data_IF_948873454578
#
_entry.id   IF_948873454578
#
_cell.length_a   1.000
_cell.length_b   1.000
_cell.length_c   1.000
_cell.angle_alpha   90.00
_cell.angle_beta   90.00
_cell.angle_gamma   90.00
#
_symmetry.space_group_name_H-M   'P 1'
#
loop_
_entity.id
_entity.type
_entity.pdbx_description
1 polymer ?
#
# COMPACT_ATOMS: atom_id res chain seq x y z
N UNK A 1 -18.46 16.54 -1.16
CA UNK A 1 -17.98 15.45 -0.78
C UNK A 1 -17.08 14.78 -1.57
N UNK A 2 -15.31 14.58 -1.38
CA UNK A 2 -14.80 13.72 -2.14
C UNK A 2 -14.86 12.48 -2.46
N UNK A 3 -15.18 12.06 -3.69
CA UNK A 3 -15.82 10.55 -3.74
C UNK A 3 -14.64 9.72 -3.77
N UNK A 4 -14.32 9.31 -2.61
CA UNK A 4 -13.37 7.99 -2.25
C UNK A 4 -13.09 7.16 -3.41
N UNK A 5 -11.90 7.00 -3.35
CA UNK A 5 -11.43 5.50 -3.87
C UNK A 5 -11.68 4.20 -2.99
N UNK A 6 -12.64 2.95 -3.41
CA UNK A 6 -12.47 2.08 -2.86
C UNK A 6 -11.16 1.35 -2.44
N UNK A 7 -11.49 0.32 -1.68
CA UNK A 7 -10.24 -0.20 -1.51
C UNK A 7 -9.77 -1.31 -2.19
N UNK A 8 -10.88 -2.28 -2.96
CA UNK A 8 -10.35 -2.84 -3.88
C UNK A 8 -10.06 -2.37 -4.92
N UNK A 9 -10.61 -1.21 -5.30
CA UNK A 9 -9.95 -0.54 -6.25
C UNK A 9 -8.66 -0.50 -6.52
N UNK A 10 -8.25 0.18 -5.38
CA UNK A 10 -7.10 1.09 -5.05
C UNK A 10 -5.98 -0.43 -5.22
N UNK A 11 -6.62 -1.39 -4.26
CA UNK A 11 -5.66 -2.96 -4.60
C UNK A 11 -5.43 -3.17 -6.28
N UNK A 12 -6.61 -3.28 -7.06
CA UNK A 12 -6.57 -3.10 -8.25
C UNK A 12 -5.12 -2.46 -9.29
N UNK A 13 -5.53 -1.36 -8.84
CA UNK A 13 -4.55 -0.12 -9.39
C UNK A 13 -3.05 -0.50 -9.09
N UNK A 14 -2.86 -0.87 -7.81
CA UNK A 14 -1.42 -1.02 -7.30
C UNK A 14 -0.90 -2.32 -7.75
N UNK A 15 -1.66 -3.33 -8.10
CA UNK A 15 -1.30 -4.23 -8.63
C UNK A 15 -1.26 -4.16 -10.27
N UNK A 16 -1.71 -3.79 -10.81
CA UNK A 16 -2.17 -3.21 -12.29
C UNK A 16 -0.75 -2.04 -12.60
N UNK A 17 -0.15 -1.41 -11.44
CA UNK A 17 0.97 -0.53 -11.55
C UNK A 17 2.27 -1.19 -11.16
N UNK A 18 2.20 -2.27 -10.34
CA UNK A 18 3.04 -2.95 -10.23
C UNK A 18 3.52 -4.24 -11.09
N UNK A 19 2.34 -4.23 -12.05
CA UNK A 19 2.73 -5.21 -13.30
C UNK A 19 3.47 -4.08 -14.51
N UNK A 20 3.02 -2.69 -14.64
CA UNK A 20 3.77 -1.88 -15.75
C UNK A 20 5.03 -1.89 -14.96
N UNK A 21 5.32 -1.31 -14.13
CA UNK A 21 7.19 -1.26 -13.67
C UNK A 21 7.71 -2.81 -13.89
N UNK A 22 6.82 -3.99 -14.16
CA UNK A 22 7.53 -5.43 -14.42
C UNK A 22 8.04 -4.89 -16.02
N UNK A 23 6.83 -4.53 -16.64
CA UNK A 23 6.99 -4.15 -18.09
C UNK A 23 7.96 -2.89 -18.36
N UNK A 24 8.27 -2.20 -18.03
CA UNK A 24 9.11 -0.99 -17.86
C UNK A 24 10.51 -1.94 -18.22
N UNK A 25 11.02 -3.05 -17.66
CA UNK A 25 11.95 -3.83 -17.58
C UNK A 25 12.17 -3.97 -18.43
N UNK A 26 11.40 -4.58 -19.64
CA UNK A 26 11.77 -4.80 -21.06
C UNK A 26 11.24 -4.05 -21.81
N UNK A 27 12.94 -3.34 -22.24
CA UNK A 27 13.32 -2.24 -23.15
C UNK A 27 14.45 -2.66 -24.39
N UNK A 28 14.45 -1.85 -24.97
CA UNK A 28 15.69 -2.24 -26.36
C UNK A 28 16.13 -2.79 -26.46
N UNK A 29 15.39 -3.97 -26.46
CA UNK A 29 15.63 -5.74 -26.69
C UNK A 29 15.96 -6.48 -25.62
N UNK A 30 16.37 -6.13 -24.43
CA UNK A 30 16.71 -6.40 -23.19
C UNK A 30 15.89 -6.43 -21.99
N UNK A 31 16.59 -7.22 -20.89
CA UNK A 31 15.65 -7.48 -19.89
C UNK A 31 16.61 -6.74 -18.74
N UNK A 32 16.32 -5.12 -18.34
CA UNK A 32 17.03 -4.21 -17.34
C UNK A 32 16.66 -4.94 -15.89
N UNK A 33 18.09 -4.98 -15.24
CA UNK A 33 18.03 -5.56 -13.78
C UNK A 33 17.06 -4.46 -12.67
N UNK A 34 17.05 -5.07 -12.14
CA UNK A 34 16.17 -4.21 -10.70
C UNK A 34 17.80 -3.39 -9.97
N UNK A 35 17.78 -2.25 -9.62
CA UNK A 35 18.35 -1.62 -8.92
C UNK A 35 18.25 -2.40 -7.29
N UNK A 36 19.69 -2.15 -6.51
CA UNK A 36 19.52 -3.27 -5.51
C UNK A 36 18.50 -2.47 -4.34
N UNK A 37 17.57 -2.50 -3.52
CA UNK A 37 16.29 -2.17 -2.74
C UNK A 37 15.34 -1.22 -3.54
N UNK A 38 15.27 -1.78 -5.13
CA UNK A 38 14.07 -1.13 -5.74
C UNK A 38 13.33 -2.33 -6.28
N UNK A 39 12.37 -2.69 -6.61
CA UNK A 39 11.03 -3.45 -6.85
C UNK A 39 10.05 -2.67 -7.15
N UNK A 40 8.98 -3.69 -8.05
CA UNK A 40 7.68 -3.42 -8.44
C UNK A 40 6.99 -2.95 -7.30
N UNK A 41 6.61 -2.82 -6.23
CA UNK A 41 6.02 -2.69 -5.37
C UNK A 41 6.28 -1.66 -4.49
N UNK A 42 7.76 -0.75 -4.73
CA UNK A 42 8.24 -0.02 -4.56
C UNK A 42 8.44 1.07 -5.57
N UNK A 43 8.24 0.40 -7.21
CA UNK A 43 7.50 1.64 -7.95
C UNK A 43 6.57 2.22 -8.18
N UNK A 44 5.47 0.94 -7.62
CA UNK A 44 4.04 0.90 -7.46
C UNK A 44 3.58 2.12 -6.34
N UNK A 45 4.08 2.26 -5.36
CA UNK A 45 4.10 3.05 -4.27
C UNK A 45 4.67 4.40 -4.38
N UNK A 46 5.55 4.23 -5.71
CA UNK A 46 5.85 5.46 -5.83
C UNK A 46 5.25 6.54 -6.91
N UNK A 47 4.72 5.76 -7.77
CA UNK A 47 3.63 5.86 -8.66
C UNK A 47 1.97 6.48 -8.18
N UNK A 48 2.04 6.41 -6.68
CA UNK A 48 0.62 6.90 -6.04
C UNK A 48 1.20 8.16 -4.74
N UNK A 49 2.61 8.95 -4.94
CA UNK A 49 3.09 9.64 -4.51
C UNK A 49 2.23 10.75 -3.92
N UNK A 50 1.60 11.56 -3.45
CA UNK A 50 0.68 12.71 -3.37
C UNK A 50 -0.77 12.63 -4.69
N UNK A 51 -0.88 11.51 -4.53
CA UNK A 51 -1.95 11.22 -5.31
C UNK A 51 -3.54 11.04 -4.20
N UNK A 52 -3.59 11.09 -2.93
CA UNK A 52 -4.52 10.67 -2.09
C UNK A 52 -4.11 11.69 -1.17
N UNK A 53 -5.43 12.40 -0.77
CA UNK A 53 -5.39 13.51 -0.01
C UNK A 53 -6.45 12.83 1.62
N UNK A 54 -7.11 12.11 1.18
CA UNK A 54 -8.15 11.41 2.37
C UNK A 54 -7.07 10.42 3.15
N UNK A 55 -6.80 10.36 4.20
CA UNK A 55 -5.92 9.80 5.60
C UNK A 55 -6.61 8.18 5.36
N UNK A 56 -8.07 7.80 5.03
CA UNK A 56 -8.36 6.56 4.74
C UNK A 56 -7.60 5.85 3.65
N UNK A 57 -7.31 6.61 2.53
CA UNK A 57 -7.08 6.23 0.91
C UNK A 57 -5.62 5.90 1.44
N UNK A 58 -4.63 6.68 1.51
CA UNK A 58 -3.38 6.57 2.07
C UNK A 58 -3.33 5.32 3.40
N UNK A 59 -4.01 4.94 3.98
CA UNK A 59 -4.17 4.05 4.97
C UNK A 59 -3.81 2.99 4.67
N UNK A 60 -5.27 2.60 3.30
CA UNK A 60 -5.34 1.78 2.54
C UNK A 60 -4.17 1.19 1.30
N UNK A 61 -4.30 2.42 0.65
CA UNK A 61 -2.61 2.20 0.02
C UNK A 61 -1.39 1.86 1.11
N UNK A 62 -1.16 1.75 1.94
CA UNK A 62 0.41 1.97 2.66
C UNK A 62 -0.04 -0.21 3.29
N UNK A 63 -1.58 -0.35 3.63
CA UNK A 63 -1.93 -1.70 4.08
C UNK A 63 -1.40 -2.61 3.02
N UNK A 64 -2.06 -2.10 1.82
CA UNK A 64 -1.29 -3.37 0.25
C UNK A 64 -0.28 -3.58 0.15
N UNK A 65 0.89 -2.01 0.23
CA UNK A 65 2.05 -1.75 0.29
C UNK A 65 2.81 -3.01 1.47
N UNK A 66 2.44 -2.66 2.15
CA UNK A 66 3.12 -3.33 3.75
C UNK A 66 3.16 -5.14 2.93
N UNK A 67 1.70 -5.36 2.54
CA UNK A 67 1.24 -6.70 2.35
C UNK A 67 2.32 -7.22 1.46
N UNK A 68 1.75 -6.85 0.27
CA UNK A 68 2.83 -7.23 -1.18
C UNK A 68 4.43 -6.87 -0.50
N UNK A 69 4.71 -6.30 -0.43
CA UNK A 69 6.58 -6.05 0.00
C UNK A 69 6.98 -7.20 0.69
N UNK A 70 5.90 -8.09 2.18
CA UNK A 70 5.98 -9.04 2.89
C UNK A 70 7.47 -8.67 3.53
N UNK A 71 8.12 -7.55 3.63
CA UNK A 71 9.15 -6.95 4.79
C UNK A 71 10.66 -6.98 3.52
N UNK A 72 10.16 -7.32 2.48
CA UNK A 72 11.51 -8.27 1.43
C UNK A 72 12.52 -6.53 1.77
N UNK A 73 12.06 -5.62 1.90
CA UNK A 73 12.80 -4.17 2.35
C UNK A 73 12.16 -3.47 3.77
N UNK A 74 13.88 -3.68 4.37
CA UNK A 74 13.33 -3.22 5.72
C UNK A 74 12.82 -2.04 5.67
N UNK A 75 14.09 -1.13 5.61
CA UNK A 75 13.77 0.43 5.51
C UNK A 75 12.25 0.89 5.08
N UNK A 76 11.68 0.54 4.24
CA UNK A 76 10.71 1.00 3.26
C UNK A 76 9.37 -0.13 3.97
N UNK A 77 10.00 -1.40 4.47
CA UNK A 77 8.66 -1.52 5.59
C UNK A 77 8.44 -0.60 7.02
N UNK A 78 9.47 -0.05 7.39
CA UNK A 78 9.64 0.40 8.54
C UNK A 78 9.45 2.09 8.47
N UNK A 79 9.48 2.38 7.56
CA UNK A 79 8.88 3.37 7.07
C UNK A 79 7.43 3.48 6.60
N UNK A 80 6.38 2.95 5.89
CA UNK A 80 5.40 2.42 5.52
C UNK A 80 4.64 2.31 6.63
N UNK A 81 5.25 1.48 7.59
CA UNK A 81 4.42 0.76 8.94
C UNK A 81 4.32 2.06 9.92
N UNK A 82 5.17 2.75 9.95
CA UNK A 82 5.23 4.13 11.22
C UNK A 82 4.33 5.22 10.51
N UNK A 83 3.76 5.32 9.27
CA UNK A 83 3.18 6.62 8.56
C UNK A 83 1.33 5.27 8.63
N UNK A 84 1.41 3.84 8.73
CA UNK A 84 0.30 3.62 9.39
C UNK A 84 -0.03 3.89 10.72
N UNK A 85 1.14 3.77 11.59
CA UNK A 85 0.86 4.67 13.08
C UNK A 85 0.10 5.87 13.10
N UNK A 86 0.87 6.81 12.48
CA UNK A 86 0.88 7.55 12.31
C UNK A 86 -0.40 8.44 11.80
N UNK A 87 -1.04 7.50 11.01
CA UNK A 87 -2.77 8.13 10.80
C UNK A 87 -3.30 7.59 11.66
N UNK A 88 -2.95 6.45 12.17
CA UNK A 88 -3.92 5.43 13.15
C UNK A 88 -4.33 6.27 14.60
N UNK A 89 -2.83 7.33 14.64
CA UNK A 89 -2.99 8.20 15.79
C UNK A 89 -3.60 9.35 16.15
N UNK A 90 -3.50 9.66 14.56
CA UNK A 90 -3.74 11.20 14.37
C UNK A 90 -5.10 11.51 13.93
N UNK A 91 -5.99 10.31 13.81
CA UNK A 91 -7.55 10.23 13.15
C UNK A 91 -7.78 9.39 13.95
N UNK A 92 -9.32 9.89 14.34
CA UNK A 92 -10.56 8.62 14.83
C UNK A 92 -10.79 7.60 14.03
N UNK A 93 -10.50 6.29 14.51
CA UNK A 93 -10.56 5.01 13.87
C UNK A 93 -12.19 4.67 13.26
N UNK A 94 -13.19 5.55 14.24
CA UNK A 94 -14.32 5.12 13.77
C UNK A 94 -14.54 5.68 11.87
N UNK A 95 -14.47 7.02 12.47
CA UNK A 95 -14.30 8.44 11.76
C UNK A 95 -13.35 7.99 10.44
N UNK A 96 -12.25 7.48 10.18
CA UNK A 96 -11.79 6.47 9.22
C UNK A 96 -12.74 5.83 8.20
N UNK A 97 -12.89 4.80 9.10
CA UNK A 97 -14.12 3.46 8.11
C UNK A 97 -15.90 4.00 8.46
N UNK A 98 -16.38 5.00 8.32
CA UNK A 98 -17.49 5.74 8.37
C UNK A 98 -18.13 5.45 7.18
N UNK A 99 -17.20 5.70 6.07
CA UNK A 99 -17.58 5.52 4.88
C UNK A 99 -17.56 4.36 4.35
N UNK A 100 -17.08 3.24 4.56
CA UNK A 100 -16.77 2.18 4.09
C UNK A 100 -17.81 1.14 3.92
N UNK A 101 -18.28 0.51 2.88
CA UNK A 101 -19.18 -0.25 2.70
C UNK A 101 -19.09 -1.36 3.38
N UNK A 102 -19.99 -2.55 4.00
CA UNK A 102 -19.75 -4.04 5.01
C UNK A 102 -19.14 -5.00 4.25
N UNK A 103 -18.94 -4.87 3.01
CA UNK A 103 -18.08 -5.93 2.74
C UNK A 103 -16.62 -5.42 2.66
N UNK A 104 -16.63 -4.07 1.84
CA UNK A 104 -15.78 -3.31 1.66
C UNK A 104 -14.67 -3.29 3.06
N UNK A 105 -15.03 -3.24 3.96
CA UNK A 105 -14.80 -2.50 5.33
C UNK A 105 -14.25 -4.03 5.96
N UNK A 106 -14.93 -5.25 5.94
CA UNK A 106 -14.31 -6.48 6.20
C UNK A 106 -12.88 -6.78 5.45
N UNK A 107 -12.94 -6.97 4.49
CA UNK A 107 -11.72 -6.78 3.14
C UNK A 107 -10.81 -5.64 3.70
N UNK A 108 -10.77 -4.35 3.96
CA UNK A 108 -9.83 -3.87 4.81
C UNK A 108 -9.71 -3.86 6.03
N UNK A 109 -10.45 -4.43 7.00
CA UNK A 109 -9.92 -4.73 8.30
C UNK A 109 -9.41 -5.48 8.65
N UNK A 110 -9.76 -6.70 7.67
CA UNK A 110 -9.04 -8.17 7.83
C UNK A 110 -7.07 -7.86 7.25
N UNK A 111 -7.14 -7.47 6.54
CA UNK A 111 -5.52 -6.65 5.90
C UNK A 111 -5.28 -5.66 6.92
N UNK A 112 -5.55 -4.89 7.50
CA UNK A 112 -5.50 -4.00 8.67
C UNK A 112 -5.21 -4.64 9.55
N UNK A 113 -5.50 -5.53 9.95
CA UNK A 113 -5.48 -6.87 11.39
C UNK A 113 -4.41 -7.40 11.05
N UNK A 114 -4.03 -7.76 9.93
CA UNK A 114 -2.65 -8.81 9.44
C UNK A 114 -1.84 -7.76 9.58
N UNK A 115 -1.65 -6.57 9.06
CA UNK A 115 -0.56 -5.51 9.22
C UNK A 115 0.00 -5.50 10.77
N UNK A 116 -1.52 -5.28 11.35
CA UNK A 116 -1.56 -4.51 12.95
C UNK A 116 -0.81 -5.89 13.93
N UNK A 117 -1.20 -6.86 13.57
CA UNK A 117 -0.39 -8.29 14.56
C UNK A 117 0.30 -8.77 14.11
N UNK A 118 1.02 -8.72 13.49
CA UNK A 118 2.03 -8.98 12.63
C UNK A 118 3.53 -7.81 12.17
N UNK A 119 4.10 -7.60 13.72
CA UNK A 119 5.24 -6.51 13.70
C UNK A 119 6.73 -6.68 13.69
N UNK A 120 6.76 -8.22 13.89
CA UNK A 120 8.17 -8.74 14.08
C UNK A 120 8.30 -9.11 12.57
N UNK A 121 9.77 -8.71 12.01
CA UNK A 121 10.12 -9.59 11.22
C UNK A 121 11.44 -10.50 11.36
N UNK A 122 11.08 -11.97 10.68
CA UNK A 122 12.30 -13.28 10.94
C UNK A 122 13.46 -12.47 10.47
N UNK A 123 14.28 -12.98 11.28
CA UNK A 123 16.04 -12.56 11.23
C UNK A 123 16.98 -13.72 10.27
#
# INVERSE_FOLDING_TARGET
MKERIKYNILKQWFFEDAYIWCQRKFEEGKIRNWHKGFNEWGGALDSFDGHFDLPIERLMLNVIFIITNGARHLLSHQIVFNEIQDILRNHNFDDLVADLGEEEKKDFLYDLNLVLNNREIEE
#
